data_IF_442177311466
#
_entry.id   IF_442177311466
#
_cell.length_a   1.000
_cell.length_b   1.000
_cell.length_c   1.000
_cell.angle_alpha   90.00
_cell.angle_beta   90.00
_cell.angle_gamma   90.00
#
_symmetry.space_group_name_H-M   'P 1'
#
loop_
_entity.id
_entity.type
_entity.pdbx_description
1 polymer ?
#
# COMPACT_ATOMS: atom_id res chain seq x y z
N UNK A 1 11.87 13.15 1.70
CA UNK A 1 10.92 12.36 2.41
C UNK A 1 9.84 12.64 1.34
N UNK A 2 9.38 11.26 0.79
CA UNK A 2 7.90 10.97 0.63
C UNK A 2 6.65 9.82 0.88
N UNK A 3 5.85 10.57 1.51
CA UNK A 3 4.63 9.32 1.45
C UNK A 3 3.96 9.63 0.34
N UNK A 4 3.77 8.58 -0.35
CA UNK A 4 2.40 8.26 -1.30
C UNK A 4 1.63 7.26 -1.02
N UNK A 5 0.53 7.94 -0.98
CA UNK A 5 -1.18 7.41 -0.25
C UNK A 5 -2.26 7.27 -0.90
N UNK A 6 -2.28 5.92 -1.18
CA UNK A 6 -3.44 5.56 -2.23
C UNK A 6 -4.94 5.12 -1.66
N UNK A 7 -6.00 5.48 -1.30
CA UNK A 7 -7.09 4.93 -0.80
C UNK A 7 -7.75 3.64 -1.30
N UNK A 8 -7.62 2.56 -1.21
CA UNK A 8 -8.32 1.36 -1.28
C UNK A 8 -9.95 1.38 -0.99
N UNK A 9 -10.27 1.68 0.05
CA UNK A 9 -11.79 1.99 0.42
C UNK A 9 -12.11 1.94 1.66
N UNK A 10 -13.34 1.65 1.91
CA UNK A 10 -13.67 1.07 3.36
C UNK A 10 -13.58 0.04 3.50
N UNK A 11 -13.13 0.16 5.00
CA UNK A 11 -13.19 -1.84 5.69
C UNK A 11 -14.00 -2.46 5.40
N UNK A 12 -13.52 -3.54 4.46
CA UNK A 12 -14.87 -4.54 3.76
C UNK A 12 -13.90 -6.22 3.67
N UNK A 13 -14.18 -6.99 4.41
CA UNK A 13 -12.97 -8.32 4.47
C UNK A 13 -12.70 -8.79 2.87
N UNK A 14 -13.97 -8.93 1.88
CA UNK A 14 -13.20 -9.24 0.60
C UNK A 14 -12.13 -7.66 -0.30
N UNK A 15 -12.49 -6.71 -0.16
CA UNK A 15 -11.27 -5.30 -0.33
C UNK A 15 -10.07 -5.64 0.73
N UNK A 16 -10.14 -6.06 2.19
CA UNK A 16 -8.98 -6.51 2.63
C UNK A 16 -8.40 -7.31 2.10
N UNK A 17 -8.68 -8.67 1.48
CA UNK A 17 -8.52 -9.46 1.19
C UNK A 17 -7.66 -8.93 -0.81
N UNK A 18 -8.31 -8.48 -1.17
CA UNK A 18 -8.01 -8.17 -2.37
C UNK A 18 -6.49 -7.11 -2.35
N UNK A 19 -6.65 -6.31 -1.45
CA UNK A 19 -5.50 -5.57 -1.33
C UNK A 19 -4.27 -6.23 -0.50
N UNK A 20 -4.10 -6.84 0.31
CA UNK A 20 -3.19 -8.04 0.89
C UNK A 20 -2.65 -8.51 -0.28
N UNK A 21 -3.47 -9.25 -0.99
CA UNK A 21 -2.85 -9.75 -2.59
C UNK A 21 -1.93 -8.53 -3.66
N UNK A 22 -2.72 -7.67 -3.55
CA UNK A 22 -2.01 -7.00 -4.56
C UNK A 22 -0.42 -6.15 -3.84
N UNK A 23 -0.81 -5.92 -2.72
CA UNK A 23 0.48 -5.75 -1.70
C UNK A 23 1.46 -6.84 -2.04
N UNK A 24 1.21 -7.91 -1.92
CA UNK A 24 2.13 -8.67 -1.92
C UNK A 24 2.89 -8.81 -3.34
N UNK A 25 1.87 -8.47 -3.86
CA UNK A 25 2.65 -8.64 -5.79
C UNK A 25 3.51 -7.63 -6.09
N UNK A 26 3.26 -6.39 -5.92
CA UNK A 26 3.79 -5.25 -5.85
C UNK A 26 5.41 -4.68 -4.95
N UNK A 27 5.21 -5.58 -3.71
CA UNK A 27 6.13 -5.08 -2.54
C UNK A 27 7.44 -5.32 -3.10
N UNK A 28 7.88 -6.45 -3.77
CA UNK A 28 9.15 -6.51 -4.17
C UNK A 28 9.48 -6.23 -5.69
N UNK A 29 8.35 -5.84 -6.49
CA UNK A 29 9.18 -5.01 -7.75
C UNK A 29 9.70 -3.64 -7.35
N UNK A 30 8.40 -3.19 -6.34
CA UNK A 30 8.75 -1.91 -6.16
C UNK A 30 9.87 -1.32 -5.16
N UNK A 31 10.19 -2.25 -4.23
CA UNK A 31 11.61 -2.15 -3.64
C UNK A 31 12.42 -2.46 -4.75
N UNK A 32 12.83 -2.96 -5.55
CA UNK A 32 13.48 -3.86 -6.59
C UNK A 32 13.69 -2.66 -7.32
N UNK A 33 12.92 -1.60 -8.40
CA UNK A 33 12.84 -0.98 -9.09
C UNK A 33 13.67 0.30 -8.38
N UNK A 34 12.78 0.67 -6.99
CA UNK A 34 13.14 2.35 -6.25
C UNK A 34 14.56 2.09 -5.81
N UNK A 35 14.55 1.05 -5.05
CA UNK A 35 15.66 0.70 -4.25
C UNK A 35 16.99 0.24 -4.61
N UNK A 36 16.86 -0.72 -5.79
CA UNK A 36 18.11 -1.54 -6.27
C UNK A 36 18.35 -0.56 -7.81
N UNK A 37 17.31 -1.00 -8.39
CA UNK A 37 17.88 -0.25 -10.12
C UNK A 37 17.97 1.23 -9.89
N UNK A 38 16.93 2.24 -9.62
CA UNK A 38 16.95 3.66 -9.05
C UNK A 38 17.97 4.15 -8.22
N UNK A 39 17.87 3.34 -7.10
CA UNK A 39 19.28 3.72 -5.87
C UNK A 39 18.32 4.81 -5.07
N UNK A 40 17.20 5.27 -5.17
CA UNK A 40 16.30 6.38 -4.71
C UNK A 40 16.44 6.53 -3.30
N UNK A 41 16.76 5.72 -2.56
CA UNK A 41 16.91 5.95 -0.96
C UNK A 41 17.29 4.48 -0.45
N UNK A 42 17.83 4.65 0.96
CA UNK A 42 17.69 3.98 1.95
C UNK A 42 16.73 3.10 2.63
N UNK A 43 15.82 4.24 2.62
CA UNK A 43 14.16 3.85 3.19
C UNK A 43 13.47 3.67 2.05
N UNK A 44 12.84 2.73 1.73
CA UNK A 44 12.06 2.52 0.52
C UNK A 44 11.02 1.02 0.73
N UNK A 45 9.66 1.14 1.07
CA UNK A 45 8.80 0.82 1.64
C UNK A 45 7.80 0.70 0.93
N UNK A 46 6.67 -0.73 0.72
CA UNK A 46 5.73 -0.39 0.30
C UNK A 46 4.86 -1.45 1.36
N UNK A 47 3.38 -0.40 1.54
CA UNK A 47 2.63 -1.46 2.49
C UNK A 47 1.15 -1.36 2.57
N UNK A 48 0.23 -2.32 3.02
CA UNK A 48 -1.35 -2.02 3.38
C UNK A 48 -0.92 -1.39 4.44
N UNK A 49 -1.94 -0.41 4.75
CA UNK A 49 -2.03 0.36 6.12
C UNK A 49 -3.82 0.50 6.18
N UNK A 50 -3.95 -0.01 7.62
CA UNK A 50 -6.00 0.18 7.82
C UNK A 50 -5.89 1.21 9.47
N UNK A 51 -6.89 2.04 8.79
CA UNK A 51 -7.14 2.95 9.53
C UNK A 51 -8.93 2.23 10.20
N UNK A 52 -9.34 2.70 11.16
CA UNK A 52 -10.68 2.23 11.63
C UNK A 52 -11.71 1.93 10.51
N UNK A 53 -11.68 2.59 9.59
CA UNK A 53 -12.80 2.59 8.81
C UNK A 53 -12.48 2.65 7.37
N UNK A 54 -11.27 2.22 6.80
CA UNK A 54 -10.37 2.59 5.37
C UNK A 54 -9.19 2.13 5.49
N UNK A 55 -8.74 1.65 4.00
CA UNK A 55 -7.74 0.77 3.80
C UNK A 55 -6.71 1.67 2.98
N UNK A 56 -5.53 1.84 2.86
CA UNK A 56 -4.57 2.24 2.06
C UNK A 56 -3.54 1.65 1.95
N UNK A 57 -3.13 1.69 0.04
CA UNK A 57 -2.01 1.47 0.19
C UNK A 57 -0.55 2.73 0.02
N UNK A 58 0.39 2.81 1.28
CA UNK A 58 1.41 3.72 0.84
C UNK A 58 2.49 3.30 0.38
N UNK A 59 3.65 4.31 0.19
CA UNK A 59 4.96 4.11 -0.66
C UNK A 59 5.51 5.20 -0.03
N UNK A 60 6.72 4.89 1.24
CA UNK A 60 7.06 5.41 1.36
C UNK A 60 9.03 5.35 0.96
N UNK A 61 9.28 6.97 0.64
CA UNK A 61 10.78 6.75 0.37
C UNK A 61 11.29 7.61 1.35
N UNK A 62 12.57 7.08 1.62
CA UNK A 62 13.90 8.44 2.08
C UNK A 62 15.21 8.20 1.67
N UNK A 63 15.27 9.69 0.61
CA UNK A 63 16.74 9.61 0.05
C UNK A 63 17.65 11.06 0.57
N UNK A 64 18.58 11.11 0.64
CA UNK A 64 19.70 11.93 0.60
C UNK A 64 19.93 12.47 -0.58
N UNK A 65 19.59 12.09 -1.60
CA UNK A 65 20.42 12.30 -2.47
C UNK A 65 19.16 12.95 -3.82
N UNK A 66 17.95 12.56 -3.58
CA UNK A 66 16.94 12.53 -4.44
C UNK A 66 15.73 13.53 -3.66
N UNK A 67 15.14 14.63 -4.01
CA UNK A 67 13.91 15.50 -4.07
C UNK A 67 13.25 14.59 -3.99
N UNK A 68 11.83 15.63 -2.82
CA UNK A 68 10.48 14.76 -2.63
C UNK A 68 10.13 14.28 -4.38
N UNK A 69 9.91 15.47 -4.83
CA UNK A 69 9.05 15.95 -6.44
C UNK A 69 9.31 14.60 -7.18
N UNK A 70 11.31 14.34 -7.22
CA UNK A 70 11.00 13.31 -8.69
C UNK A 70 11.47 12.43 -7.63
N UNK A 71 11.00 12.23 -6.54
CA UNK A 71 10.94 10.79 -6.31
C UNK A 71 9.50 10.22 -6.57
N UNK A 72 8.73 11.30 -6.20
CA UNK A 72 7.18 11.33 -6.66
C UNK A 72 6.93 10.80 -8.18
N UNK A 73 7.46 11.85 -8.95
CA UNK A 73 7.45 11.23 -10.11
C UNK A 73 7.91 10.24 -10.82
N UNK A 74 8.83 9.62 -10.26
CA UNK A 74 8.95 8.09 -10.15
C UNK A 74 8.31 7.12 -9.78
N UNK A 75 7.62 7.25 -8.67
CA UNK A 75 6.76 6.54 -8.12
C UNK A 75 5.32 6.61 -9.00
N UNK A 76 4.68 7.83 -9.44
CA UNK A 76 3.63 7.58 -10.90
C UNK A 76 4.25 7.34 -12.38
N UNK A 77 5.49 7.17 -12.12
CA UNK A 77 5.75 6.43 -13.63
C UNK A 77 5.83 5.03 -13.42
N UNK A 78 6.46 4.31 -12.19
CA UNK A 78 6.56 2.89 -12.16
C UNK A 78 5.34 2.48 -11.79
N UNK A 79 4.06 3.07 -10.97
CA UNK A 79 2.58 2.60 -10.89
C UNK A 79 2.00 2.50 -12.14
N UNK A 80 2.54 3.39 -13.25
CA UNK A 80 2.18 2.89 -14.74
C UNK A 80 2.49 1.51 -15.12
N UNK A 81 3.72 1.03 -14.85
CA UNK A 81 4.12 -0.40 -14.97
C UNK A 81 3.57 -0.86 -14.35
N UNK A 82 2.52 -0.84 -13.08
CA UNK A 82 1.67 -2.00 -12.71
C UNK A 82 0.79 -2.54 -13.84
N UNK A 83 -0.04 -2.30 -14.53
CA UNK A 83 -0.77 -2.48 -15.62
C UNK A 83 -0.45 -3.54 -16.24
N UNK A 84 0.81 -3.70 -16.95
CA UNK A 84 1.72 -5.12 -17.35
C UNK A 84 2.11 -5.80 -16.55
N UNK A 85 2.21 -5.79 -15.59
CA UNK A 85 2.90 -6.39 -14.46
C UNK A 85 1.17 -7.45 -13.79
N UNK A 86 -0.01 -7.09 -13.93
CA UNK A 86 -1.33 -7.43 -13.95
C UNK A 86 -1.81 -7.50 -14.89
N UNK A 87 -1.47 -7.30 -15.88
CA UNK A 87 -1.76 -8.18 -17.47
C UNK A 87 -1.14 -9.52 -17.85
N UNK A 88 0.20 -9.47 -17.52
CA UNK A 88 0.77 -10.53 -17.31
C UNK A 88 0.77 -11.75 -16.31
N UNK A 89 0.68 -11.24 -14.96
CA UNK A 89 0.26 -12.42 -13.97
C UNK A 89 -0.46 -13.49 -14.57
N UNK A 90 0.64 -14.84 -14.49
CA UNK A 90 0.55 -16.09 -14.30
C UNK A 90 -0.95 -16.24 -13.40
N UNK A 91 -1.62 -17.65 -13.58
CA UNK A 91 -2.14 -18.39 -12.76
C UNK A 91 -1.62 -18.92 -11.29
N UNK A 92 -0.06 -19.27 -11.83
CA UNK A 92 0.81 -20.33 -11.15
C UNK A 92 1.58 -18.62 -10.28
N UNK A 93 1.66 -17.42 -10.43
CA UNK A 93 2.27 -16.94 -9.64
C UNK A 93 1.43 -15.71 -8.83
N UNK A 94 0.01 -15.64 -9.31
CA UNK A 94 -0.97 -15.46 -8.56
C UNK A 94 -1.63 -15.94 -7.50
N UNK A 95 -1.54 -17.75 -7.66
CA UNK A 95 -1.36 -18.82 -6.36
C UNK A 95 -0.23 -19.05 -5.54
N UNK A 96 1.01 -18.82 -5.94
CA UNK A 96 2.25 -18.41 -5.19
C UNK A 96 1.63 -17.14 -4.10
N UNK A 97 1.57 -15.97 -4.33
CA UNK A 97 0.93 -15.14 -3.77
C UNK A 97 0.06 -15.33 -2.63
N UNK A 98 -1.25 -16.12 -3.24
CA UNK A 98 -2.17 -16.34 -2.00
C UNK A 98 -1.97 -17.37 -1.13
N UNK A 99 -0.98 -18.62 -1.33
CA UNK A 99 -0.35 -19.47 -0.79
C UNK A 99 0.28 -19.22 0.56
N UNK A 100 1.51 -18.11 -0.08
CA UNK A 100 2.75 -17.64 0.74
C UNK A 100 1.36 -16.52 1.63
N UNK A 101 0.44 -15.88 1.69
CA UNK A 101 -0.54 -14.93 2.35
C UNK A 101 -0.98 -15.97 3.37
N UNK A 102 -1.82 -16.82 2.91
CA UNK A 102 -2.45 -18.10 4.13
C UNK A 102 -1.64 -18.40 4.82
N UNK A 103 -0.44 -19.14 4.13
CA UNK A 103 0.54 -19.61 5.66
C UNK A 103 0.85 -18.62 6.13
N UNK A 104 1.28 -17.29 6.20
CA UNK A 104 1.81 -16.49 6.58
C UNK A 104 0.68 -15.93 7.62
N UNK A 105 -0.59 -15.91 7.37
CA UNK A 105 -1.65 -16.48 8.77
C UNK A 105 -2.25 -17.27 9.69
N UNK A 106 -1.68 -18.73 8.67
CA UNK A 106 -2.36 -19.66 9.62
C UNK A 106 -1.17 -20.09 10.92
N UNK A 107 0.03 -19.40 10.37
CA UNK A 107 1.30 -19.15 11.49
C UNK A 107 0.61 -18.81 12.78
N UNK A 108 0.68 -19.64 13.35
CA UNK A 108 0.49 -19.12 14.82
C UNK A 108 1.74 -18.06 15.54
N UNK A 109 1.54 -17.41 16.41
CA UNK A 109 2.48 -16.80 17.29
C UNK A 109 3.53 -17.62 18.18
N UNK A 110 4.57 -17.44 18.06
CA UNK A 110 5.78 -17.99 18.65
C UNK A 110 5.80 -17.76 19.76
N UNK A 111 4.93 -16.63 20.67
CA UNK A 111 5.50 -16.40 22.18
C UNK A 111 4.33 -15.68 22.56
N UNK A 112 4.07 -15.99 24.00
CA UNK A 112 2.90 -15.34 24.56
C UNK A 112 2.62 -14.02 24.35
N UNK A 113 3.49 -13.28 24.26
CA UNK A 113 3.17 -11.93 23.74
C UNK A 113 3.01 -11.84 22.23
N UNK A 114 3.30 -12.62 21.17
CA UNK A 114 2.84 -12.56 19.69
C UNK A 114 1.41 -12.99 20.35
N UNK A 115 0.99 -13.89 20.73
CA UNK A 115 -0.27 -14.58 21.21
C UNK A 115 -1.24 -13.48 21.38
N UNK A 116 -0.84 -12.76 22.70
CA UNK A 116 -1.84 -11.60 23.46
C UNK A 116 -1.82 -10.60 22.15
N UNK A 117 -0.49 -10.11 21.76
CA UNK A 117 -0.60 -9.08 20.82
C UNK A 117 -1.78 -9.23 19.54
N UNK A 118 -1.70 -10.36 18.88
CA UNK A 118 -3.42 -11.06 18.17
C UNK A 118 -3.97 -10.77 18.99
N UNK A 119 -4.54 -11.29 19.88
CA UNK A 119 -6.08 -11.42 20.93
C UNK A 119 -6.48 -10.07 20.82
N UNK A 120 -5.31 -9.02 21.39
CA UNK A 120 -5.67 -7.67 21.37
C UNK A 120 -5.87 -6.99 20.24
N UNK A 121 -5.21 -7.20 19.31
CA UNK A 121 -5.73 -6.82 17.68
C UNK A 121 -6.92 -7.34 17.46
N UNK A 122 -7.44 -8.55 17.64
CA UNK A 122 -8.99 -8.97 16.98
C UNK A 122 -9.81 -8.44 18.05
N UNK A 123 -9.63 -7.98 19.42
CA UNK A 123 -10.86 -7.63 20.36
C UNK A 123 -11.27 -5.52 19.96
N UNK A 124 -9.74 -5.05 19.37
CA UNK A 124 -9.84 -3.44 19.30
C UNK A 124 -9.78 -3.16 18.01
N UNK A 125 -8.89 -4.04 17.04
CA UNK A 125 -9.50 -3.35 15.89
C UNK A 125 -10.10 -4.48 14.66
N UNK A 126 -10.65 -5.50 15.33
CA UNK A 126 -11.50 -6.31 14.59
C UNK A 126 -12.80 -6.47 15.48
N UNK A 127 -13.03 -5.45 16.07
CA UNK A 127 -14.26 -5.53 16.98
C UNK A 127 -14.98 -6.47 17.83
N UNK A 128 -13.81 -7.34 18.39
CA UNK A 128 -13.75 -8.71 19.25
C UNK A 128 -14.52 -9.60 18.03
N UNK A 129 -14.47 -9.23 17.09
CA UNK A 129 -14.85 -11.04 15.99
C UNK A 129 -13.35 -11.97 16.14
N UNK A 130 -12.80 -12.63 17.30
CA UNK A 130 -11.97 -13.55 17.30
C UNK A 130 -11.88 -14.78 16.12
N UNK A 131 -12.88 -14.83 15.35
CA UNK A 131 -13.32 -15.77 14.10
C UNK A 131 -12.99 -15.16 12.76
N UNK A 132 -12.59 -13.67 12.94
CA UNK A 132 -11.67 -12.89 11.52
C UNK A 132 -10.87 -13.26 10.63
N UNK A 133 -9.60 -13.78 11.52
CA UNK A 133 -8.47 -14.65 11.04
C UNK A 133 -9.06 -15.84 9.63
N UNK A 134 -10.06 -16.52 10.31
CA UNK A 134 -10.76 -17.59 10.02
C UNK A 134 -11.27 -16.88 8.77
N UNK A 135 -12.10 -16.29 8.50
CA UNK A 135 -12.87 -15.50 7.64
C UNK A 135 -12.21 -14.89 6.86
N UNK A 136 -10.38 -14.28 7.31
CA UNK A 136 -10.31 -13.69 6.67
C UNK A 136 -9.16 -14.54 5.83
N UNK A 137 -8.94 -15.84 5.79
CA UNK A 137 -8.20 -16.70 5.21
C UNK A 137 -9.29 -16.95 3.81
N UNK A 138 -10.36 -17.52 4.31
CA UNK A 138 -11.28 -18.03 3.60
C UNK A 138 -11.62 -16.18 1.81
N UNK A 139 -11.47 -15.86 2.80
CA UNK A 139 -11.81 -14.38 1.34
C UNK A 139 -10.88 -14.36 0.47
N UNK A 140 -9.57 -14.63 0.93
CA UNK A 140 -8.57 -15.02 0.14
C UNK A 140 -8.25 -15.97 -0.20
N UNK A 141 -8.99 -17.37 -0.24
CA UNK A 141 -9.31 -18.41 -0.87
C UNK A 141 -10.15 -18.52 -1.84
N UNK A 142 -11.15 -17.61 -1.85
CA UNK A 142 -12.49 -17.22 -2.71
C UNK A 142 -12.15 -16.62 -3.66
N UNK A 143 -10.73 -15.87 -3.68
CA UNK A 143 -10.47 -14.72 -4.59
C UNK A 143 -10.24 -14.99 -6.37
N UNK A 144 -10.32 -14.47 -6.83
CA UNK A 144 -9.95 -14.56 -8.71
C UNK A 144 -8.56 -13.89 -9.28
N UNK A 145 -8.12 -14.72 -9.50
CA UNK A 145 -7.30 -13.29 -10.15
C UNK A 145 -7.46 -12.38 -11.21
N UNK A 146 -8.56 -12.50 -11.59
CA UNK A 146 -9.28 -11.33 -12.57
C UNK A 146 -9.62 -10.31 -11.27
N UNK A 147 -10.27 -10.86 -10.24
CA UNK A 147 -10.82 -9.62 -8.85
C UNK A 147 -9.82 -8.79 -8.90
N UNK A 148 -8.41 -8.88 -8.42
CA UNK A 148 -7.31 -8.68 -8.42
C UNK A 148 -7.20 -7.93 -8.96
N UNK A 149 -6.66 -7.90 -10.44
CA UNK A 149 -6.22 -7.41 -11.60
C UNK A 149 -6.85 -6.39 -11.70
N UNK A 150 -8.47 -6.33 -11.82
CA UNK A 150 -9.16 -5.30 -11.89
C UNK A 150 -9.01 -4.24 -10.72
N UNK A 151 -8.73 -4.74 -9.66
CA UNK A 151 -9.13 -3.48 -8.65
C UNK A 151 -7.90 -3.33 -8.54
N UNK A 152 -6.40 -3.81 -8.86
CA UNK A 152 -5.09 -3.34 -9.06
C UNK A 152 -5.07 -1.86 -10.12
N UNK A 153 -5.81 -2.31 -11.21
CA UNK A 153 -5.99 -1.52 -12.00
C UNK A 153 -6.51 -0.24 -11.87
N UNK A 154 -7.74 -0.20 -11.01
CA UNK A 154 -8.28 0.66 -10.33
C UNK A 154 -7.57 1.37 -9.66
N UNK A 155 -7.10 1.01 -8.38
CA UNK A 155 -6.16 1.96 -7.39
C UNK A 155 -4.89 2.34 -8.05
N UNK A 156 -4.35 1.82 -9.25
CA UNK A 156 -2.89 2.44 -9.49
C UNK A 156 -3.32 3.39 -11.01
N UNK A 157 -3.87 3.25 -11.90
CA UNK A 157 -4.18 3.49 -13.44
C UNK A 157 -5.20 4.62 -13.39
N UNK A 158 -6.43 4.24 -12.17
CA UNK A 158 -7.80 5.15 -12.57
C UNK A 158 -7.27 7.24 -11.76
N UNK A 159 -7.24 7.63 -12.71
CA UNK A 159 -7.17 8.99 -12.03
C UNK A 159 -7.76 9.38 -11.01
N UNK A 160 -9.27 8.91 -10.99
CA UNK A 160 -10.12 9.54 -9.81
C UNK A 160 -10.00 8.72 -9.01
N UNK A 161 -9.30 7.56 -8.74
CA UNK A 161 -8.46 7.09 -7.34
C UNK A 161 -8.10 8.08 -6.47
N UNK A 162 -8.66 7.99 -5.24
CA UNK A 162 -8.03 9.41 -4.17
C UNK A 162 -6.37 9.08 -3.79
N UNK A 163 -6.08 9.66 -3.73
CA UNK A 163 -4.17 10.05 -3.57
C UNK A 163 -3.91 11.16 -2.78
N UNK A 164 -2.65 11.11 -1.63
CA UNK A 164 -2.34 11.90 -1.14
C UNK A 164 -1.01 11.76 -1.10
N UNK A 165 -0.25 12.79 -1.47
CA UNK A 165 1.22 12.90 -1.60
C UNK A 165 1.64 13.87 -0.13
N UNK A 166 2.21 12.96 1.01
CA UNK A 166 2.99 14.53 1.44
C UNK A 166 4.75 14.28 1.55
N UNK A 167 5.64 15.39 0.95
CA UNK A 167 6.32 15.83 0.37
C UNK A 167 7.26 16.69 1.69
N UNK A 168 8.54 15.82 2.53
CA UNK A 168 9.09 16.38 2.95
C UNK A 168 10.24 16.94 2.30
N UNK A 169 10.87 18.15 2.42
CA UNK A 169 12.13 18.63 1.87
C UNK A 169 12.91 18.87 3.50
N UNK A 170 14.21 18.60 2.52
CA UNK A 170 15.93 18.81 3.87
C UNK A 170 15.55 20.43 3.43
N UNK A 171 16.16 21.36 4.76
CA UNK A 171 16.69 22.65 4.72
C UNK A 171 17.90 22.64 3.53
N UNK A 172 18.03 23.83 2.61
CA UNK A 172 18.63 23.77 1.64
C UNK A 172 18.25 23.40 0.59
N UNK A 173 18.00 22.66 0.38
CA UNK A 173 17.07 21.88 -1.34
C UNK A 173 16.64 22.71 -2.15
N UNK A 174 17.33 22.86 -3.60
CA UNK A 174 17.04 23.57 -4.70
C UNK A 174 15.72 23.32 -5.17
N UNK A 175 15.28 22.17 -5.08
CA UNK A 175 14.17 21.47 -5.88
C UNK A 175 13.09 22.43 -6.07
N UNK A 176 12.35 23.00 -6.69
CA UNK A 176 11.16 24.03 -6.86
C UNK A 176 10.22 23.53 -6.64
N UNK A 177 9.07 24.16 -5.68
CA UNK A 177 8.26 23.67 -5.45
C UNK A 177 6.78 24.24 -6.24
N UNK A 178 5.67 22.75 -6.96
CA UNK A 178 5.30 22.90 -7.82
C UNK A 178 3.63 23.96 -7.25
N UNK A 179 3.25 24.39 -8.34
CA UNK A 179 2.69 26.06 -7.87
C UNK A 179 1.04 24.82 -7.41
N UNK A 180 0.77 23.74 -8.00
CA UNK A 180 -0.13 22.62 -7.59
C UNK A 180 -0.30 22.33 -5.76
N UNK A 181 0.90 22.58 -5.19
CA UNK A 181 1.32 22.24 -4.02
C UNK A 181 0.99 22.73 -2.85
N UNK A 182 0.36 22.07 -2.12
CA UNK A 182 -0.17 22.96 -0.65
C UNK A 182 0.87 22.87 -0.18
N UNK A 183 1.49 24.50 0.47
CA UNK A 183 2.44 24.61 1.35
C UNK A 183 1.57 24.99 3.10
N UNK A 184 0.65 25.20 3.12
CA UNK A 184 0.34 25.23 4.54
C UNK A 184 -0.92 24.37 5.23
N UNK A 185 -0.67 24.17 6.19
CA UNK A 185 -2.23 23.88 6.75
C UNK A 185 -3.44 24.38 6.58
N UNK A 186 -3.33 25.86 6.70
CA UNK A 186 -4.29 26.35 6.39
C UNK A 186 -5.13 26.46 5.12
N UNK A 187 -4.28 26.42 4.02
CA UNK A 187 -4.56 26.03 2.64
C UNK A 187 -5.23 24.75 2.47
N UNK A 188 -4.41 23.58 3.17
CA UNK A 188 -5.15 22.21 3.27
C UNK A 188 -6.69 22.39 3.57
N UNK A 189 -6.61 22.76 4.72
CA UNK A 189 -8.03 22.91 5.53
C UNK A 189 -9.35 23.47 4.59
N UNK A 190 -8.70 24.32 4.13
CA UNK A 190 -9.71 25.25 3.33
C UNK A 190 -10.42 24.47 2.07
N UNK A 191 -9.21 23.15 1.10
CA UNK A 191 -9.43 22.40 0.27
C UNK A 191 -10.16 21.38 0.64
N UNK A 192 -10.17 21.02 1.83
CA UNK A 192 -10.96 19.76 2.10
C UNK A 192 -12.28 20.13 2.84
N UNK A 193 -12.18 21.50 3.02
CA UNK A 193 -14.11 22.11 3.42
C UNK A 193 -14.57 22.31 2.34
N UNK A 194 -14.25 22.66 0.87
CA UNK A 194 -15.14 23.16 0.03
C UNK A 194 -15.17 21.63 -0.79
#
# INVERSE_FOLDING_TARGET
SLSYTIQVGEKDLALMAKASIIASIVENDFYTQMRTNQQLGYIVWSFQQRTEKRIFFRFLIQSSTHGPFEMSKRVRSWLKTTEKMFSNLSDEEFEKHRQAKIIALEKEGDSISAVVGDLYTLATDEDGDFQFKKKFIQAIKDLKKSDVSEKARELFLDPQTPRLEVLMRAKGTKEAIPASAITSVEEFNNRIKG
#
